data_IF_070811869818
#
_entry.id   IF_070811869818
#
_cell.length_a   1.000
_cell.length_b   1.000
_cell.length_c   1.000
_cell.angle_alpha   90.00
_cell.angle_beta   90.00
_cell.angle_gamma   90.00
#
_symmetry.space_group_name_H-M   'P 1'
#
loop_
_entity.id
_entity.type
_entity.pdbx_description
1 polymer ?
#
# COMPACT_ATOMS: atom_id res chain seq x y z
N UNK A 1 11.02 -34.20 -13.14
CA UNK A 1 11.59 -33.65 -12.13
C UNK A 1 12.70 -32.41 -12.52
N UNK A 2 12.37 -31.77 -11.96
CA UNK A 2 13.16 -30.27 -12.15
C UNK A 2 13.97 -30.19 -10.71
N UNK A 3 14.99 -29.45 -10.50
CA UNK A 3 15.87 -29.20 -9.38
C UNK A 3 15.33 -28.10 -8.74
N UNK A 4 14.50 -27.67 -7.30
CA UNK A 4 13.76 -26.79 -7.28
C UNK A 4 14.75 -26.49 -5.53
N UNK A 5 15.27 -25.43 -5.55
CA UNK A 5 16.22 -25.15 -3.99
C UNK A 5 14.82 -24.41 -3.60
N UNK A 6 14.13 -24.45 -2.39
CA UNK A 6 13.56 -23.90 -1.44
C UNK A 6 14.10 -23.70 -0.12
N UNK A 7 13.81 -22.04 0.74
CA UNK A 7 14.53 -22.49 2.34
C UNK A 7 13.48 -22.91 2.97
N UNK A 8 13.56 -23.28 3.82
CA UNK A 8 12.43 -24.26 5.31
C UNK A 8 13.52 -23.48 6.09
N UNK A 9 12.72 -23.05 7.28
CA UNK A 9 12.63 -22.95 8.38
C UNK A 9 11.58 -22.96 9.50
N UNK A 10 11.95 -24.06 10.52
CA UNK A 10 11.05 -24.56 11.03
C UNK A 10 11.35 -23.63 12.32
N UNK A 11 11.57 -22.40 12.99
CA UNK A 11 10.90 -21.34 13.55
C UNK A 11 9.94 -20.33 12.73
N UNK A 12 9.76 -20.42 11.46
CA UNK A 12 8.89 -19.27 11.09
C UNK A 12 7.88 -19.32 11.70
N UNK A 13 7.58 -18.06 11.75
CA UNK A 13 5.70 -17.59 12.33
C UNK A 13 5.40 -17.00 10.92
N UNK A 14 4.21 -17.63 10.61
CA UNK A 14 3.31 -16.81 9.38
C UNK A 14 2.85 -15.26 10.25
N UNK A 15 3.01 -14.59 9.63
CA UNK A 15 1.88 -12.62 9.94
C UNK A 15 1.45 -13.24 8.66
N UNK A 16 -0.30 -13.01 9.61
CA UNK A 16 -1.23 -12.51 9.20
C UNK A 16 -1.15 -10.78 8.58
N UNK A 17 -0.59 -10.21 7.93
CA UNK A 17 -0.26 -8.78 7.36
C UNK A 17 -1.60 -8.15 6.86
N UNK A 18 -2.75 -8.81 6.38
CA UNK A 18 -4.23 -8.49 6.43
C UNK A 18 -4.87 -8.21 7.78
N UNK A 19 -4.24 -9.29 9.16
CA UNK A 19 -5.07 -9.05 10.68
C UNK A 19 -4.36 -7.57 11.16
N UNK A 20 -3.16 -8.37 11.29
CA UNK A 20 -2.22 -7.07 11.31
C UNK A 20 -2.94 -5.28 10.81
N UNK A 21 -3.24 -5.14 9.44
CA UNK A 21 -3.50 -4.25 8.95
C UNK A 21 -4.47 -3.75 9.33
N UNK A 22 -6.07 -4.37 9.58
CA UNK A 22 -6.69 -3.76 10.35
C UNK A 22 -6.77 -3.59 11.69
N UNK A 23 -5.60 -4.31 12.28
CA UNK A 23 -5.81 -4.14 13.82
C UNK A 23 -5.06 -2.36 14.22
N UNK A 24 -3.96 -2.12 13.13
CA UNK A 24 -3.70 -1.30 12.72
C UNK A 24 -4.53 0.16 12.46
N UNK A 25 -5.73 -0.14 11.61
CA UNK A 25 -6.46 0.95 11.43
C UNK A 25 -7.83 0.85 11.97
N UNK A 26 -8.00 0.24 13.38
CA UNK A 26 -8.76 -0.04 14.42
C UNK A 26 -8.39 0.97 15.27
N UNK A 27 -6.87 0.83 15.52
CA UNK A 27 -6.02 1.73 16.30
C UNK A 27 -5.98 3.38 16.33
N UNK A 28 -6.30 3.67 14.50
CA UNK A 28 -6.02 4.65 14.09
C UNK A 28 -7.38 5.75 14.18
N UNK A 29 -8.70 4.81 14.01
CA UNK A 29 -9.88 5.25 14.61
C UNK A 29 -10.07 6.22 15.72
N UNK A 30 -9.18 5.29 17.12
CA UNK A 30 -9.17 5.71 18.30
C UNK A 30 -8.19 6.89 18.39
N UNK A 31 -7.65 7.74 17.36
CA UNK A 31 -6.50 8.82 17.72
C UNK A 31 -7.05 9.41 16.64
N UNK A 32 -8.03 9.98 16.32
CA UNK A 32 -8.56 11.22 15.94
C UNK A 32 -7.82 11.10 14.34
N UNK A 33 -8.14 10.28 13.14
CA UNK A 33 -7.69 10.03 12.67
C UNK A 33 -9.04 9.99 11.27
N UNK A 34 -9.21 10.47 10.07
CA UNK A 34 -10.23 10.36 9.28
C UNK A 34 -9.85 9.10 8.30
N UNK A 35 -10.30 7.92 8.12
CA UNK A 35 -9.75 7.06 7.26
C UNK A 35 -11.01 6.81 6.03
N UNK A 36 -10.58 7.22 4.82
CA UNK A 36 -11.36 7.22 3.70
C UNK A 36 -11.12 5.95 2.79
N UNK A 37 -11.73 5.14 3.13
CA UNK A 37 -11.73 3.76 1.99
C UNK A 37 -12.35 4.36 0.36
N UNK A 38 -11.22 3.47 -0.49
CA UNK A 38 -12.39 3.35 -2.13
C UNK A 38 -12.01 4.94 -2.01
N UNK A 39 -11.13 5.66 -1.82
CA UNK A 39 -10.71 7.15 -2.50
C UNK A 39 -9.55 7.15 -3.11
N UNK A 40 -9.32 6.97 -4.18
CA UNK A 40 -8.46 6.87 -4.89
C UNK A 40 -7.83 8.40 -5.35
N UNK A 41 -6.39 8.88 -4.61
CA UNK A 41 -5.58 9.85 -5.31
C UNK A 41 -5.12 9.76 -6.71
N UNK A 42 -5.87 10.87 -7.27
CA UNK A 42 -5.50 11.23 -8.89
C UNK A 42 -4.35 12.12 -9.04
N UNK A 43 -4.22 12.67 -8.71
CA UNK A 43 -3.18 13.88 -8.37
C UNK A 43 -3.01 14.37 -7.06
N UNK A 44 -1.39 15.10 -7.04
CA UNK A 44 -0.69 16.01 -5.83
C UNK A 44 -0.08 16.70 -6.20
N UNK A 45 -0.25 17.80 -6.22
CA UNK A 45 0.22 19.60 -6.74
C UNK A 45 0.62 20.52 -5.34
N UNK A 46 1.54 21.29 -6.02
CA UNK A 46 1.61 22.37 -5.27
C UNK A 46 0.95 23.55 -4.98
N UNK A 47 0.50 24.29 -4.43
CA UNK A 47 -0.42 25.33 -4.77
C UNK A 47 0.22 26.69 -4.60
N UNK A 48 0.45 27.81 -5.07
CA UNK A 48 0.87 28.79 -4.91
C UNK A 48 0.68 29.63 -3.67
N UNK A 49 0.04 29.18 -2.62
CA UNK A 49 0.27 29.50 -1.09
C UNK A 49 1.29 28.47 -0.37
N UNK A 50 1.74 27.66 -1.31
CA UNK A 50 2.72 26.35 -0.85
C UNK A 50 2.07 25.65 0.19
N UNK A 51 0.72 25.16 0.11
CA UNK A 51 0.03 24.40 0.65
C UNK A 51 -0.07 22.81 -0.25
N UNK A 52 -0.15 21.66 -0.10
CA UNK A 52 -0.42 20.61 -0.97
C UNK A 52 -2.10 20.71 -1.45
N UNK A 53 -2.31 20.63 -2.70
CA UNK A 53 -3.51 20.08 -2.97
C UNK A 53 -3.74 19.09 -3.50
N UNK A 54 -4.29 17.91 -3.28
CA UNK A 54 -4.40 16.26 -3.72
C UNK A 54 -5.67 16.36 -3.90
N UNK A 55 -6.05 15.69 -5.29
CA UNK A 55 -6.88 15.46 -6.12
C UNK A 55 -7.34 14.15 -5.95
N UNK A 56 -8.63 13.51 -5.57
CA UNK A 56 -9.30 12.51 -5.07
C UNK A 56 -10.60 12.07 -5.63
N UNK A 57 -10.89 10.80 -6.49
CA UNK A 57 -11.20 10.11 -6.73
C UNK A 57 -12.88 9.13 -5.52
N UNK A 58 -13.65 9.28 -5.47
CA UNK A 58 -14.48 8.79 -4.44
C UNK A 58 -15.40 7.83 -5.40
N UNK A 59 -14.24 6.28 -5.74
CA UNK A 59 -14.99 5.25 -6.10
C UNK A 59 -16.60 5.04 -5.77
N UNK A 60 -17.24 5.59 -4.59
CA UNK A 60 -18.33 4.95 -4.46
C UNK A 60 -19.64 5.92 -4.83
N UNK A 61 -18.96 7.73 -5.01
CA UNK A 61 -19.96 8.33 -5.57
C UNK A 61 -19.72 8.65 -6.89
N UNK A 62 -18.75 8.78 -7.36
CA UNK A 62 -18.05 8.89 -8.65
C UNK A 62 -17.62 10.42 -8.63
N UNK A 63 -17.76 11.35 -7.48
CA UNK A 63 -17.28 12.14 -6.72
C UNK A 63 -15.66 12.51 -6.76
N UNK A 64 -15.05 13.94 -7.54
CA UNK A 64 -13.80 14.80 -7.58
C UNK A 64 -13.51 15.64 -6.74
N UNK A 65 -13.04 14.95 -5.55
CA UNK A 65 -12.78 16.04 -4.50
C UNK A 65 -10.92 16.68 -4.64
N UNK A 66 -11.02 17.55 -3.74
CA UNK A 66 -9.92 18.44 -3.54
C UNK A 66 -9.94 19.04 -2.58
N UNK A 67 -8.69 18.44 -1.20
CA UNK A 67 -8.07 18.22 -0.37
C UNK A 67 -7.26 19.32 -0.15
N UNK A 68 -7.04 20.16 0.79
CA UNK A 68 -5.67 20.57 1.17
C UNK A 68 -4.76 20.28 2.10
N UNK A 69 -3.60 20.21 2.50
CA UNK A 69 -2.81 19.70 3.17
C UNK A 69 -1.46 20.61 3.30
N UNK A 70 -0.59 20.79 4.80
CA UNK A 70 0.35 21.56 4.80
C UNK A 70 1.53 20.35 4.21
N UNK A 71 1.08 18.79 4.50
CA UNK A 71 2.21 17.89 4.42
C UNK A 71 1.43 16.45 4.26
N UNK A 72 2.13 16.05 3.06
CA UNK A 72 1.97 14.64 2.38
C UNK A 72 2.94 13.48 2.54
N UNK A 73 2.24 12.69 2.94
CA UNK A 73 2.93 11.64 3.17
C UNK A 73 2.69 10.89 1.95
N UNK A 74 3.66 9.67 1.19
CA UNK A 74 3.14 9.08 -0.01
C UNK A 74 2.76 7.33 0.78
N UNK A 75 1.93 6.54 1.01
CA UNK A 75 2.06 5.35 1.55
C UNK A 75 1.59 4.56 0.61
N UNK A 76 1.72 4.62 -0.97
CA UNK A 76 0.95 3.67 -1.76
C UNK A 76 1.50 2.13 -2.24
N UNK A 77 2.73 2.20 -1.61
CA UNK A 77 3.05 0.59 -1.98
C UNK A 77 3.73 0.93 -3.23
N UNK A 78 3.64 -0.51 -4.42
CA UNK A 78 4.05 -0.04 -5.45
C UNK A 78 3.44 1.43 -6.58
N UNK A 79 2.16 1.62 -5.52
CA UNK A 79 1.75 3.08 -6.72
C UNK A 79 2.33 4.02 -6.22
N UNK A 80 3.47 3.89 -5.15
CA UNK A 80 4.06 5.34 -4.80
C UNK A 80 4.70 6.28 -5.73
N UNK A 81 5.55 5.75 -6.41
CA UNK A 81 6.38 6.37 -7.38
C UNK A 81 5.59 7.28 -8.59
N UNK A 82 4.32 6.58 -9.05
CA UNK A 82 3.78 7.13 -10.13
C UNK A 82 3.04 8.76 -9.20
N UNK A 83 2.56 8.50 -8.12
CA UNK A 83 2.37 9.35 -7.52
C UNK A 83 3.29 10.74 -6.77
N UNK A 84 4.51 10.14 -6.62
CA UNK A 84 5.45 11.12 -6.60
C UNK A 84 6.20 11.71 -7.84
N UNK A 85 6.12 11.43 -8.63
CA UNK A 85 6.01 11.74 -10.19
C UNK A 85 5.11 13.25 -10.65
N UNK A 86 3.81 12.74 -10.00
CA UNK A 86 3.08 13.54 -10.55
C UNK A 86 3.13 14.83 -9.53
N UNK A 87 4.02 15.38 -8.14
CA UNK A 87 3.80 16.26 -7.89
C UNK A 87 4.83 17.39 -8.52
N UNK A 88 5.73 17.14 -9.25
CA UNK A 88 6.15 17.74 -10.50
C UNK A 88 8.10 18.09 -8.99
N UNK A 89 7.96 17.86 -8.41
CA UNK A 89 9.33 18.14 -7.14
C UNK A 89 10.11 17.75 -7.78
N UNK A 90 11.86 18.39 -8.24
CA UNK A 90 13.14 18.02 -8.90
C UNK A 90 13.26 16.57 -8.57
N UNK A 91 13.29 16.06 -7.04
CA UNK A 91 14.03 14.92 -6.39
C UNK A 91 13.10 13.96 -7.06
N UNK A 92 11.83 13.60 -7.46
CA UNK A 92 11.35 12.83 -8.40
C UNK A 92 11.41 12.29 -9.51
N UNK A 93 12.12 12.92 -10.19
CA UNK A 93 13.31 12.29 -11.22
C UNK A 93 14.40 11.55 -11.46
N UNK A 94 14.82 11.89 -10.07
CA UNK A 94 15.75 10.85 -10.13
C UNK A 94 15.64 9.43 -9.23
N UNK A 95 14.41 9.33 -8.99
CA UNK A 95 13.90 8.11 -8.21
C UNK A 95 13.25 6.75 -9.12
N UNK A 96 13.88 5.69 -9.36
CA UNK A 96 12.89 4.57 -10.11
C UNK A 96 12.83 3.54 -9.55
N UNK A 97 11.49 3.01 -9.62
CA UNK A 97 10.87 1.79 -9.36
C UNK A 97 11.51 0.50 -10.25
N UNK A 98 11.51 -0.39 -9.34
CA UNK A 98 11.84 -2.35 -9.83
C UNK A 98 11.66 -3.24 -9.12
N UNK A 99 10.37 -3.29 -10.31
CA UNK A 99 8.74 -4.26 -9.54
C UNK A 99 9.38 -5.68 -9.13
N UNK A 100 9.51 -6.16 -8.27
CA UNK A 100 9.63 -7.41 -7.70
C UNK A 100 8.67 -8.77 -7.60
N UNK A 101 8.03 -9.25 -8.22
CA UNK A 101 7.00 -10.47 -8.65
C UNK A 101 7.77 -11.21 -7.52
N UNK A 102 6.22 -11.92 -7.02
CA UNK A 102 6.52 -13.43 -6.11
C UNK A 102 5.04 -13.60 -6.64
N UNK A 103 5.20 -15.47 -5.80
CA UNK A 103 3.89 -16.17 -6.36
C UNK A 103 4.30 -16.93 -5.51
N UNK A 104 2.98 -16.87 -4.56
CA UNK A 104 2.30 -17.99 -3.25
C UNK A 104 1.93 -18.99 -3.65
N UNK A 105 2.48 -20.42 -3.29
CA UNK A 105 1.89 -21.38 -3.72
C UNK A 105 1.05 -22.01 -2.63
N UNK A 106 -0.15 -22.27 -2.76
CA UNK A 106 -0.77 -23.04 -1.90
C UNK A 106 -1.25 -24.40 -1.89
N UNK A 107 -0.95 -25.50 -0.76
CA UNK A 107 -1.33 -26.78 -0.59
C UNK A 107 -2.29 -26.87 -0.09
N UNK A 108 -4.03 -27.58 -0.78
CA UNK A 108 -5.19 -27.36 -0.53
C UNK A 108 -5.04 -29.05 0.06
N UNK A 109 -3.98 -29.50 0.26
CA UNK A 109 -4.36 -31.55 0.20
C UNK A 109 -4.06 -31.22 1.57
N UNK A 110 -5.71 -31.79 2.61
CA UNK A 110 -5.69 -31.72 3.64
C UNK A 110 -5.07 -32.56 4.57
N UNK A 111 -4.29 -34.19 3.80
CA UNK A 111 -3.76 -34.91 4.51
C UNK A 111 -2.43 -34.22 4.68
N UNK A 112 -2.01 -33.77 3.89
CA UNK A 112 -0.27 -32.69 4.00
C UNK A 112 -0.51 -31.57 4.53
N UNK A 113 -1.12 -30.93 4.59
CA UNK A 113 -1.64 -29.96 5.72
C UNK A 113 -1.59 -30.06 7.05
N UNK A 114 -2.71 -31.18 7.75
CA UNK A 114 -2.61 -31.70 8.84
C UNK A 114 -1.32 -32.04 9.40
N UNK A 115 0.31 -32.17 8.38
CA UNK A 115 1.19 -32.57 9.46
C UNK A 115 2.16 -31.63 9.62
N UNK A 116 1.60 -30.33 9.44
CA UNK A 116 1.95 -29.26 9.67
C UNK A 116 1.74 -28.70 11.28
N UNK A 117 2.14 -28.33 12.13
CA UNK A 117 2.36 -28.00 13.50
C UNK A 117 1.36 -26.42 13.43
#
# INVERSE_FOLDING_TARGET
>A
NEPMAATKIDSGTDVNFGALTRMLFDYLKTKNVELNYKHSVENIKRTKNGLWEVKVHDMNSGKIEHHTAKFVFIGGGGGSLPLLQKTGIPESKHIGGFPVSGLFMVCKNQKVVEQHH
#
